data_IF_657806345625
#
_entry.id   IF_657806345625
#
_cell.length_a   1.000
_cell.length_b   1.000
_cell.length_c   1.000
_cell.angle_alpha   90.00
_cell.angle_beta   90.00
_cell.angle_gamma   90.00
#
_symmetry.space_group_name_H-M   'P 1'
#
loop_
_entity.id
_entity.type
_entity.pdbx_description
1 polymer ?
#
# COMPACT_ATOMS: atom_id res chain seq x y z
N UNK A 1 -5.40 4.54 28.69
CA UNK A 1 -5.77 6.13 28.08
C UNK A 1 -6.13 5.74 26.88
N UNK A 2 -6.91 7.10 26.38
CA UNK A 2 -7.29 7.02 24.62
C UNK A 2 -6.07 6.85 24.18
N UNK A 3 -4.96 7.37 24.57
CA UNK A 3 -3.67 7.05 23.61
C UNK A 3 -3.36 5.73 23.10
N UNK A 4 -3.05 4.59 24.27
CA UNK A 4 -2.53 3.46 23.92
C UNK A 4 -4.28 3.26 23.00
N UNK A 5 -5.36 2.75 23.26
CA UNK A 5 -6.22 2.63 22.52
C UNK A 5 -6.34 2.93 20.89
N UNK A 6 -5.80 4.23 20.89
CA UNK A 6 -5.58 4.99 19.49
C UNK A 6 -4.47 3.99 18.80
N UNK A 7 -3.02 3.95 19.79
CA UNK A 7 -2.23 3.26 19.01
C UNK A 7 -2.28 2.21 18.60
N UNK A 8 -2.65 1.34 19.85
CA UNK A 8 -2.97 0.10 18.95
C UNK A 8 -4.12 -0.15 18.21
N UNK A 9 -5.02 0.11 18.24
CA UNK A 9 -6.33 0.89 16.83
C UNK A 9 -5.43 0.75 15.15
N UNK A 10 -4.59 1.62 15.63
CA UNK A 10 -4.08 2.55 14.06
C UNK A 10 -2.72 0.89 13.67
N UNK A 11 -1.83 0.98 14.77
CA UNK A 11 -0.98 -0.50 14.19
C UNK A 11 -1.54 -1.54 14.04
N UNK A 12 -2.82 -2.26 15.06
CA UNK A 12 -3.45 -3.56 14.85
C UNK A 12 -3.68 -3.16 12.94
N UNK A 13 -4.25 -2.19 12.84
CA UNK A 13 -4.66 -1.92 10.86
C UNK A 13 -3.95 -1.94 10.38
N UNK A 14 -2.99 -1.32 10.62
CA UNK A 14 -1.68 -1.17 9.83
C UNK A 14 -0.75 -2.72 9.56
N UNK A 15 -0.71 -3.37 10.76
CA UNK A 15 -0.44 -4.95 10.39
C UNK A 15 -1.06 -5.60 9.80
N UNK A 16 -2.34 -5.30 9.83
CA UNK A 16 -3.65 -6.13 8.75
C UNK A 16 -3.67 -5.84 7.24
N UNK A 17 -3.47 -4.33 6.76
CA UNK A 17 -3.22 -4.00 5.75
C UNK A 17 -2.03 -4.51 4.66
N UNK A 18 -0.77 -4.49 5.37
CA UNK A 18 0.08 -5.00 4.87
C UNK A 18 0.30 -6.63 4.83
N UNK A 19 -0.08 -7.30 5.78
CA UNK A 19 -0.76 -8.91 5.30
C UNK A 19 -1.40 -8.99 3.97
N UNK A 20 -2.56 -7.80 4.26
CA UNK A 20 -3.58 -8.26 2.57
C UNK A 20 -2.71 -7.40 1.07
N UNK A 21 -1.58 -6.85 1.72
CA UNK A 21 -1.06 -6.26 0.34
C UNK A 21 0.04 -7.26 -0.23
N UNK A 22 0.69 -7.99 0.84
CA UNK A 22 1.27 -9.42 0.62
C UNK A 22 0.44 -10.30 0.03
N UNK A 23 -0.66 -10.69 0.31
CA UNK A 23 -1.49 -12.06 -0.06
C UNK A 23 -1.66 -11.51 -1.16
N UNK A 24 -1.92 -9.76 -1.93
CA UNK A 24 -2.02 -10.14 -3.67
C UNK A 24 -0.87 -10.69 -4.45
N UNK A 25 0.19 -10.66 -4.07
CA UNK A 25 1.12 -11.71 -4.83
C UNK A 25 0.83 -13.18 -4.81
N UNK A 26 0.25 -13.90 -4.05
CA UNK A 26 0.24 -15.38 -4.05
C UNK A 26 -0.79 -15.65 -5.03
N UNK A 27 0.20 -17.07 -5.97
CA UNK A 27 0.15 -17.78 -6.36
C UNK A 27 -0.08 -16.85 -7.85
N UNK A 28 1.05 -15.32 -8.11
CA UNK A 28 0.70 -15.15 -9.49
C UNK A 28 2.11 -15.37 -10.14
N UNK A 29 2.35 -15.67 -11.14
CA UNK A 29 3.46 -15.62 -11.87
C UNK A 29 4.52 -14.68 -11.75
N UNK A 30 5.95 -14.66 -11.94
CA UNK A 30 7.30 -13.66 -11.55
C UNK A 30 6.40 -12.39 -13.06
N UNK A 31 5.94 -13.20 -13.97
CA UNK A 31 5.80 -12.03 -15.13
C UNK A 31 4.47 -11.23 -14.44
N UNK A 32 3.06 -11.66 -14.02
CA UNK A 32 1.87 -10.79 -13.87
C UNK A 32 2.07 -9.84 -12.56
N UNK A 33 3.14 -10.48 -11.32
CA UNK A 33 3.37 -9.56 -10.38
C UNK A 33 4.12 -8.26 -10.91
N UNK A 34 4.92 -8.36 -11.71
CA UNK A 34 6.03 -7.18 -12.67
C UNK A 34 5.46 -6.36 -13.56
N UNK A 35 4.80 -6.86 -14.56
CA UNK A 35 4.01 -6.04 -15.88
C UNK A 35 2.92 -5.05 -15.48
N UNK A 36 3.18 -4.26 -16.51
CA UNK A 36 2.38 -3.73 -16.58
C UNK A 36 0.74 -3.68 -16.64
N UNK A 37 -0.06 -2.93 -15.49
CA UNK A 37 -1.42 -3.35 -15.53
C UNK A 37 -2.49 -1.91 -15.79
N UNK A 38 -1.73 -0.74 -15.87
CA UNK A 38 -2.49 0.69 -16.27
C UNK A 38 -1.29 1.43 -16.79
N UNK A 39 -2.35 2.23 -17.77
CA UNK A 39 -1.74 3.23 -18.57
C UNK A 39 -0.17 3.92 -17.84
N UNK A 40 -0.06 3.61 -16.53
CA UNK A 40 0.93 4.53 -15.98
C UNK A 40 1.85 3.17 -15.34
N UNK A 41 1.76 2.46 -15.87
CA UNK A 41 2.89 1.18 -15.09
C UNK A 41 2.85 0.83 -14.03
N UNK A 42 1.78 1.11 -13.38
CA UNK A 42 1.45 0.72 -11.93
C UNK A 42 1.15 -1.06 -12.37
N UNK A 43 2.14 -1.79 -11.21
CA UNK A 43 1.75 -3.30 -11.45
C UNK A 43 1.85 -3.59 -9.71
N UNK A 44 1.67 -5.27 -9.62
CA UNK A 44 1.43 -5.57 -8.18
C UNK A 44 2.86 -5.38 -7.18
N UNK A 45 3.49 -6.18 -7.73
CA UNK A 45 5.39 -5.92 -7.32
C UNK A 45 6.03 -4.85 -6.66
N UNK A 46 5.51 -3.52 -8.06
CA UNK A 46 5.65 -2.54 -7.57
C UNK A 46 5.01 -1.81 -6.45
N UNK A 47 3.75 -2.18 -6.18
CA UNK A 47 3.12 -1.67 -5.76
C UNK A 47 3.72 -1.98 -3.77
N UNK A 48 4.30 -3.18 -3.59
CA UNK A 48 4.62 -3.44 -2.42
C UNK A 48 5.81 -2.82 -2.23
N UNK A 49 6.88 -2.95 -3.17
CA UNK A 49 8.16 -2.19 -3.15
C UNK A 49 7.96 -0.50 -3.04
N UNK A 50 7.13 -0.08 -3.45
CA UNK A 50 6.79 1.40 -2.98
C UNK A 50 6.04 1.61 -1.60
N UNK A 51 5.11 1.36 -0.86
CA UNK A 51 4.77 0.83 0.28
C UNK A 51 5.83 0.15 1.46
N UNK A 52 6.66 -0.46 1.12
CA UNK A 52 7.52 -0.87 1.84
C UNK A 52 8.78 0.12 1.98
N UNK A 53 9.15 0.67 0.94
CA UNK A 53 9.93 2.41 0.84
C UNK A 53 9.10 3.54 1.55
N UNK A 54 8.08 3.64 1.50
CA UNK A 54 7.23 4.97 2.46
C UNK A 54 7.53 4.42 3.42
N UNK A 55 6.77 3.40 4.18
CA UNK A 55 6.73 2.69 5.73
C UNK A 55 7.93 2.47 6.26
N UNK A 56 9.51 1.90 5.72
CA UNK A 56 10.70 2.41 6.02
C UNK A 56 11.14 3.62 6.49
N UNK A 57 11.17 4.70 5.40
CA UNK A 57 11.37 6.36 5.48
C UNK A 57 10.48 6.96 6.55
N UNK A 58 9.58 6.60 6.42
CA UNK A 58 8.27 7.57 7.74
C UNK A 58 8.45 6.85 9.06
N UNK A 59 8.97 5.40 9.49
CA UNK A 59 9.06 5.26 10.80
C UNK A 59 10.98 4.76 11.05
N UNK A 60 11.25 5.44 10.06
CA UNK A 60 13.23 5.46 10.11
C UNK A 60 13.43 6.73 10.10
N UNK A 61 13.64 7.67 9.38
CA UNK A 61 14.46 8.66 8.77
C UNK A 61 13.48 10.19 9.32
N UNK A 62 12.28 10.36 9.57
CA UNK A 62 11.26 11.07 10.33
C UNK A 62 11.92 11.29 12.17
N UNK A 63 12.14 10.18 12.11
CA UNK A 63 12.30 9.79 14.15
C UNK A 63 13.75 9.78 14.41
N UNK A 64 14.78 9.88 13.36
CA UNK A 64 16.35 9.97 13.42
C UNK A 64 16.69 8.31 13.30
N UNK A 65 15.87 6.88 13.38
CA UNK A 65 15.64 5.77 13.54
C UNK A 65 16.43 5.06 12.13
N UNK A 66 17.53 4.53 12.27
CA UNK A 66 18.23 3.74 11.11
C UNK A 66 17.31 3.18 10.46
N UNK A 67 17.22 3.36 9.03
CA UNK A 67 16.66 2.41 8.38
C UNK A 67 16.78 1.19 8.16
N UNK A 68 16.11 -0.33 8.14
CA UNK A 68 16.40 -1.89 8.12
C UNK A 68 17.80 -1.91 6.69
N UNK A 69 17.49 -0.97 5.45
CA UNK A 69 17.89 -0.69 4.38
C UNK A 69 18.21 0.28 4.18
N UNK A 70 20.00 0.83 3.18
CA UNK A 70 19.75 1.98 2.94
C UNK A 70 19.12 2.63 1.43
N UNK A 71 18.38 3.60 2.19
CA UNK A 71 17.33 4.07 1.05
C UNK A 71 17.66 5.48 0.15
N UNK A 72 17.17 5.54 -1.21
CA UNK A 72 18.13 6.60 -2.05
C UNK A 72 17.25 7.57 -1.15
N UNK A 73 18.37 8.64 -1.05
CA UNK A 73 17.48 10.33 -0.60
C UNK A 73 15.91 10.48 -1.16
N UNK A 74 15.04 11.30 -0.88
CA UNK A 74 13.76 11.94 -1.64
C UNK A 74 13.53 12.58 -2.72
N UNK A 75 14.77 13.41 -2.73
CA UNK A 75 15.17 14.40 -3.66
C UNK A 75 15.39 13.44 -4.79
N UNK A 76 16.30 12.69 -4.70
CA UNK A 76 16.98 11.60 -5.76
C UNK A 76 16.02 10.70 -6.21
N UNK A 77 14.77 10.35 -5.51
CA UNK A 77 13.64 9.39 -5.81
C UNK A 77 13.41 10.34 -7.36
N UNK A 78 13.55 9.45 -8.54
CA UNK A 78 12.96 9.74 -9.62
C UNK A 78 11.25 9.09 -9.83
N UNK A 79 10.49 9.06 -8.97
CA UNK A 79 9.27 8.05 -8.21
C UNK A 79 9.41 6.83 -8.41
N UNK A 80 10.80 6.28 -8.60
CA UNK A 80 10.65 4.75 -9.34
C UNK A 80 10.81 3.37 -8.29
N UNK A 81 10.32 4.14 -7.06
CA UNK A 81 9.90 3.00 -5.65
C UNK A 81 8.91 2.14 -6.32
N UNK A 82 8.07 2.37 -7.76
CA UNK A 82 6.94 1.53 -7.91
C UNK A 82 7.85 0.46 -9.00
N UNK A 83 9.12 0.34 -9.34
CA UNK A 83 10.04 -0.48 -10.52
C UNK A 83 10.98 -1.01 -9.71
N UNK A 84 10.18 -2.69 -9.75
CA UNK A 84 11.02 -3.75 -9.15
C UNK A 84 11.68 -4.24 -10.56
N UNK A 85 13.49 -3.69 -10.53
CA UNK A 85 14.40 -3.99 -11.76
C UNK A 85 14.38 -5.81 -12.08
N UNK A 86 14.86 -6.33 -13.20
CA UNK A 86 15.18 -7.59 -13.21
C UNK A 86 16.16 -8.15 -11.98
N UNK A 87 16.84 -7.57 -11.52
CA UNK A 87 18.17 -7.55 -10.56
C UNK A 87 17.57 -7.89 -9.17
N UNK A 88 16.54 -7.55 -9.02
CA UNK A 88 15.49 -7.57 -7.58
C UNK A 88 14.77 -9.20 -7.96
N UNK A 89 14.51 -10.06 -7.29
CA UNK A 89 13.33 -11.01 -7.42
C UNK A 89 12.04 -10.40 -6.26
N UNK A 90 10.97 -11.16 -6.35
CA UNK A 90 9.80 -10.80 -5.60
C UNK A 90 10.22 -10.87 -3.92
N UNK A 91 10.89 -12.42 -3.61
CA UNK A 91 11.39 -12.86 -2.70
C UNK A 91 12.07 -11.43 -2.00
N UNK A 92 13.22 -11.27 -2.58
CA UNK A 92 14.07 -10.32 -1.80
C UNK A 92 13.13 -9.02 -1.39
N UNK A 93 12.35 -8.62 -2.05
CA UNK A 93 11.13 -7.19 -1.94
C UNK A 93 10.02 -7.57 -1.07
N UNK A 94 9.60 -8.63 -0.42
CA UNK A 94 9.01 -9.33 0.12
C UNK A 94 9.23 -9.29 1.44
N UNK A 95 10.87 -9.78 1.40
CA UNK A 95 11.54 -9.90 2.72
C UNK A 95 12.20 -8.54 3.14
N UNK A 96 12.33 -7.66 2.24
CA UNK A 96 12.43 -6.28 2.43
C UNK A 96 11.07 -5.51 3.20
N UNK A 97 10.02 -5.82 2.72
CA UNK A 97 8.90 -5.18 3.30
C UNK A 97 8.54 -6.08 4.66
N UNK A 98 9.33 -7.00 5.09
CA UNK A 98 9.13 -7.69 6.06
C UNK A 98 10.27 -7.15 7.23
N UNK A 99 11.30 -7.02 7.11
CA UNK A 99 12.09 -5.91 7.55
C UNK A 99 11.77 -4.79 8.00
N UNK A 100 11.16 -4.05 7.44
CA UNK A 100 10.81 -2.76 7.56
C UNK A 100 9.35 -2.47 8.50
N UNK A 101 8.74 -3.79 8.46
CA UNK A 101 6.97 -4.51 9.40
C UNK A 101 8.27 -4.18 10.95
N UNK A 102 9.20 -5.07 10.63
CA UNK A 102 9.76 -5.01 12.37
C UNK A 102 10.27 -3.61 12.66
N UNK A 103 11.15 -3.11 11.90
CA UNK A 103 11.83 -1.90 12.10
C UNK A 103 10.43 -0.68 12.50
N UNK A 104 9.06 -0.54 12.02
CA UNK A 104 8.19 0.61 12.35
C UNK A 104 7.40 -0.58 13.19
N UNK A 105 6.81 -1.69 13.56
CA UNK A 105 6.28 -1.96 15.11
C UNK A 105 8.26 -1.80 15.85
N UNK A 106 9.12 -1.87 15.77
CA UNK A 106 9.71 -0.95 17.03
C UNK A 106 9.70 0.35 17.35
N UNK A 107 9.49 1.44 16.30
CA UNK A 107 9.35 2.58 16.30
C UNK A 107 8.11 2.96 17.04
N UNK A 108 6.68 1.88 16.49
CA UNK A 108 5.96 2.75 17.20
C UNK A 108 5.28 1.51 18.49
N UNK A 109 6.37 0.68 18.59
CA UNK A 109 6.17 0.07 20.18
C UNK A 109 7.04 1.38 21.34
N UNK A 110 7.95 1.73 20.71
CA UNK A 110 9.13 2.81 21.93
C UNK A 110 8.13 3.65 21.69
N UNK A 111 7.49 4.61 20.78
CA UNK A 111 7.22 5.85 21.42
C UNK A 111 6.14 6.51 21.29
N UNK A 112 6.00 7.44 22.52
CA UNK A 112 4.75 7.90 22.75
C UNK A 112 3.96 8.21 21.12
N UNK A 113 2.78 8.26 21.15
CA UNK A 113 2.04 8.92 19.97
C UNK A 113 2.24 10.80 20.27
N UNK A 114 2.41 11.13 20.51
CA UNK A 114 3.20 12.63 20.73
C UNK A 114 4.63 13.37 20.42
N UNK A 115 5.45 11.91 20.29
CA UNK A 115 6.65 11.91 20.60
C UNK A 115 7.08 12.63 18.70
N UNK A 116 7.71 13.30 18.82
CA UNK A 116 8.18 15.08 17.93
C UNK A 116 8.84 13.91 16.02
N UNK A 117 8.52 14.44 15.30
CA UNK A 117 9.24 13.81 14.03
C UNK A 117 9.16 14.78 12.91
N UNK A 118 10.18 14.76 12.45
CA UNK A 118 10.31 16.23 11.16
C UNK A 118 10.35 15.01 9.65
N UNK A 119 9.80 15.42 8.78
CA UNK A 119 9.45 15.27 7.12
C UNK A 119 9.88 16.16 6.58
N UNK A 120 10.99 16.28 5.96
CA UNK A 120 11.76 17.47 5.01
C UNK A 120 11.18 17.38 3.83
N UNK A 121 10.59 16.65 3.06
CA UNK A 121 9.79 16.49 2.09
C UNK A 121 8.01 17.14 2.49
N UNK A 122 7.54 17.29 3.26
CA UNK A 122 6.27 17.83 3.49
C UNK A 122 6.18 19.57 3.07
N UNK A 123 5.53 19.94 2.72
CA UNK A 123 5.46 21.35 2.42
C UNK A 123 5.33 22.35 3.72
N UNK A 124 5.79 23.31 3.86
CA UNK A 124 5.59 24.51 5.38
C UNK A 124 4.38 24.53 5.43
N UNK A 125 3.33 24.77 6.41
CA UNK A 125 3.91 24.41 7.96
C UNK A 125 3.28 22.94 8.61
N UNK A 126 3.60 21.98 7.53
CA UNK A 126 3.27 20.72 8.16
C UNK A 126 4.71 19.77 8.28
N UNK A 127 5.94 20.42 8.46
CA UNK A 127 7.00 19.50 8.17
C UNK A 127 7.51 18.87 9.97
N UNK A 128 7.37 19.72 10.64
CA UNK A 128 6.87 19.23 11.90
C UNK A 128 5.96 18.43 12.23
N UNK A 129 5.96 17.05 13.20
CA UNK A 129 4.76 16.52 12.94
C UNK A 129 4.98 15.00 14.28
N UNK A 130 4.20 14.11 14.62
CA UNK A 130 4.17 13.71 15.90
C UNK A 130 3.91 12.19 14.90
N UNK A 131 4.34 11.22 16.16
CA UNK A 131 4.25 9.76 15.63
C UNK A 131 2.62 9.48 14.99
N UNK A 132 1.66 9.93 15.89
CA UNK A 132 -0.02 9.48 15.50
C UNK A 132 -0.09 9.75 14.25
N UNK A 133 0.23 11.60 13.60
CA UNK A 133 0.10 11.95 12.47
C UNK A 133 0.67 11.08 11.25
N UNK A 134 1.74 10.74 11.63
CA UNK A 134 2.75 9.62 10.76
C UNK A 134 1.92 8.38 10.62
N UNK A 135 1.57 7.77 12.15
CA UNK A 135 0.59 6.42 11.68
C UNK A 135 -0.69 6.53 10.95
N UNK A 136 -1.36 7.72 11.13
CA UNK A 136 -2.41 7.98 10.04
C UNK A 136 -2.08 8.10 8.77
N UNK A 137 -1.16 8.78 8.51
CA UNK A 137 -0.70 8.69 7.02
C UNK A 137 -0.07 7.52 6.73
N UNK A 138 0.68 7.19 7.01
CA UNK A 138 1.42 5.63 6.58
C UNK A 138 -0.02 4.33 6.19
N UNK A 139 -0.81 4.58 7.44
CA UNK A 139 -1.71 4.00 7.30
C UNK A 139 -2.67 3.94 6.18
N UNK A 140 -3.02 5.37 5.91
CA UNK A 140 -3.45 6.04 4.90
C UNK A 140 -3.04 5.61 3.34
N UNK A 141 -1.65 5.45 3.15
CA UNK A 141 -0.79 4.92 2.13
C UNK A 141 -1.32 3.25 1.67
N UNK A 142 -0.86 2.84 2.61
CA UNK A 142 -1.24 1.46 3.08
C UNK A 142 -2.61 0.68 2.50
N UNK A 143 -3.32 1.14 2.77
CA UNK A 143 -5.02 1.22 2.28
C UNK A 143 -4.62 1.62 1.08
N UNK A 144 -4.66 2.92 0.92
CA UNK A 144 -4.58 3.44 -0.54
C UNK A 144 -4.12 2.51 -1.86
N UNK A 145 -2.56 1.83 -1.35
CA UNK A 145 -2.15 1.25 -2.14
C UNK A 145 -2.97 0.00 -2.13
N UNK A 146 -3.06 -0.49 -1.22
CA UNK A 146 -3.76 -2.21 -1.02
C UNK A 146 -5.26 -1.91 -1.85
N UNK A 147 -5.96 -0.85 -1.99
CA UNK A 147 -7.40 -0.78 -3.10
C UNK A 147 -6.73 -0.84 -4.59
N UNK A 148 -5.80 -0.31 -4.75
CA UNK A 148 -5.29 -0.19 -5.96
C UNK A 148 -4.78 -1.99 -6.34
N UNK A 149 -4.22 -2.70 -5.48
CA UNK A 149 -3.85 -3.86 -5.76
C UNK A 149 -5.07 -4.58 -5.70
N UNK A 150 -6.01 -4.12 -4.97
CA UNK A 150 -7.77 -5.36 -5.10
C UNK A 150 -7.61 -5.08 -6.68
N UNK A 151 -8.17 -4.06 -7.46
CA UNK A 151 -8.06 -3.93 -8.91
C UNK A 151 -7.81 -4.17 -9.80
N UNK A 152 -6.22 -4.01 -9.76
CA UNK A 152 -5.58 -4.88 -10.64
C UNK A 152 -5.15 -6.65 -10.49
N UNK A 153 -5.34 -6.96 -9.20
CA UNK A 153 -5.51 -8.41 -8.40
C UNK A 153 -7.09 -8.61 -9.82
N UNK A 154 -8.30 -7.91 -9.34
CA UNK A 154 -9.52 -8.38 -10.44
C UNK A 154 -9.40 -8.39 -11.98
N UNK A 155 -8.39 -7.81 -11.97
CA UNK A 155 -8.09 -7.54 -13.57
C UNK A 155 -7.16 -8.85 -14.05
N UNK A 156 -6.05 -9.31 -13.19
CA UNK A 156 -5.95 -10.21 -13.84
C UNK A 156 -6.33 -11.91 -13.67
N UNK A 157 -7.24 -12.35 -12.60
CA UNK A 157 -7.39 -13.80 -12.38
C UNK A 157 -8.59 -14.02 -11.93
N UNK A 158 -9.78 -12.44 -11.75
CA UNK A 158 -10.51 -12.10 -11.13
C UNK A 158 -11.16 -12.51 -9.47
N UNK A 159 -9.65 -12.90 -8.89
CA UNK A 159 -9.61 -12.82 -7.42
C UNK A 159 -10.17 -11.61 -6.98
N UNK A 160 -11.15 -11.37 -6.10
CA UNK A 160 -11.45 -10.44 -5.29
C UNK A 160 -11.42 -10.45 -3.72
N UNK A 161 -11.90 -9.26 -2.75
CA UNK A 161 -11.72 -9.77 -1.26
C UNK A 161 -10.56 -8.97 -0.92
N UNK A 162 -11.30 -8.05 0.53
CA UNK A 162 -9.74 -7.28 1.37
C UNK A 162 -8.78 -7.61 1.74
N UNK A 163 -8.84 -9.08 1.96
CA UNK A 163 -8.03 -9.99 2.31
C UNK A 163 -8.16 -11.69 2.24
N UNK A 164 -7.03 -12.41 2.77
CA UNK A 164 -6.94 -13.96 2.19
C UNK A 164 -8.38 -14.71 2.69
N UNK A 165 -8.90 -14.33 4.01
CA UNK A 165 -9.68 -14.75 4.28
C UNK A 165 -11.44 -14.67 4.06
N UNK A 166 -11.55 -13.67 3.13
CA UNK A 166 -12.47 -12.55 2.28
C UNK A 166 -12.47 -13.03 0.92
N UNK A 167 -11.61 -14.07 0.97
CA UNK A 167 -11.61 -14.08 -1.02
C UNK A 167 -12.59 -14.57 -1.88
N UNK A 168 -12.69 -14.14 -2.41
CA UNK A 168 -13.93 -14.33 -3.65
C UNK A 168 -13.70 -14.84 -5.31
N UNK A 169 -13.65 -16.31 -5.90
CA UNK A 169 -13.31 -16.06 -7.09
C UNK A 169 -14.46 -15.62 -8.00
N UNK A 170 -14.59 -14.71 -8.73
CA UNK A 170 -15.58 -14.46 -9.44
C UNK A 170 -16.47 -15.46 -10.48
N UNK A 171 -17.55 -15.52 -10.20
CA UNK A 171 -18.59 -16.50 -11.16
C UNK A 171 -18.36 -15.54 -12.27
N UNK A 172 -18.11 -15.99 -13.81
CA UNK A 172 -17.77 -14.78 -14.91
C UNK A 172 -19.27 -14.89 -15.40
N UNK A 173 -20.13 -15.69 -15.51
CA UNK A 173 -21.68 -15.46 -15.79
C UNK A 173 -22.40 -14.40 -15.05
N UNK A 174 -22.39 -14.64 -13.76
CA UNK A 174 -22.77 -13.53 -12.93
C UNK A 174 -22.30 -12.15 -12.72
N UNK A 175 -20.86 -11.88 -12.82
CA UNK A 175 -20.73 -10.77 -13.18
C UNK A 175 -20.79 -10.59 -14.70
N UNK A 176 -21.14 -10.70 -15.84
CA UNK A 176 -21.25 -10.39 -16.60
C UNK A 176 -22.81 -9.78 -16.95
N UNK A 177 -23.63 -10.64 -16.11
CA UNK A 177 -24.96 -10.27 -15.94
C UNK A 177 -24.94 -9.14 -15.10
N UNK A 178 -24.26 -8.68 -13.70
CA UNK A 178 -24.19 -7.43 -13.21
C UNK A 178 -23.73 -6.58 -13.93
N UNK A 179 -22.45 -6.76 -14.66
CA UNK A 179 -22.04 -5.65 -15.65
C UNK A 179 -22.73 -4.89 -16.30
N UNK A 180 -23.95 -5.76 -17.06
CA UNK A 180 -24.80 -5.65 -18.40
C UNK A 180 -25.67 -4.83 -17.49
N UNK A 181 -26.24 -4.78 -16.69
CA UNK A 181 -27.14 -4.37 -15.46
C UNK A 181 -26.41 -2.73 -15.13
N UNK A 182 -25.54 -2.61 -14.93
CA UNK A 182 -25.02 -1.15 -14.42
C UNK A 182 -25.13 -0.54 -15.68
N UNK A 183 -24.03 -1.21 -16.95
CA UNK A 183 -24.50 -0.13 -18.10
C UNK A 183 -25.06 0.05 -18.40
N UNK A 184 -25.88 -0.70 -18.56
CA UNK A 184 -27.90 -0.43 -18.74
C UNK A 184 -28.25 1.41 -17.93
N UNK A 185 -28.26 0.96 -16.80
CA UNK A 185 -28.62 2.13 -16.26
C UNK A 185 -27.44 3.20 -15.97
N UNK A 186 -26.41 2.89 -16.19
CA UNK A 186 -25.59 4.33 -16.58
C UNK A 186 -26.03 4.72 -17.90
N UNK A 187 -26.46 3.98 -19.27
CA UNK A 187 -26.77 4.62 -19.83
C UNK A 187 -28.29 5.36 -19.65
N UNK A 188 -29.00 4.70 -19.51
CA UNK A 188 -30.64 5.05 -19.22
C UNK A 188 -30.33 6.85 -18.04
N UNK A 189 -29.39 6.90 -17.85
CA UNK A 189 -29.09 7.97 -16.89
C UNK A 189 -28.75 8.97 -17.46
N UNK A 190 -27.72 8.64 -18.93
CA UNK A 190 -27.15 9.71 -19.09
C UNK A 190 -28.24 10.38 -20.09
N UNK A 191 -28.10 11.69 -20.30
CA UNK A 191 -28.84 12.39 -20.83
C UNK A 191 -29.15 12.54 -22.68
N UNK A 192 -30.11 11.89 -22.86
CA UNK A 192 -30.06 12.54 -24.31
C UNK A 192 -29.21 13.95 -24.91
N UNK A 193 -27.93 14.00 -25.84
CA UNK A 193 -27.79 15.20 -25.87
C UNK A 193 -28.35 15.72 -27.14
N UNK A 194 -28.72 16.26 -27.24
CA UNK A 194 -29.79 17.29 -27.72
C UNK A 194 -29.06 18.56 -28.88
#
# INVERSE_FOLDING_TARGET
>A
MIDDFAKDNLHGRLRRDRKALLWKLDGLSEYDARRPLTATGTNLLGLVKHVATVEARYFGEVFDRTSPEPLARWQDSNGNDLWATEDETRDQIVAYYRRTWEHSDATINELPLDAPGHVPWWPEPYPNTNLFAIMVHVLGESIRHTGHADILREGLDGRTGIRAEHEKQIDEEARAAYCAKIEQAARSAAPIKA
#
